data_IF_938478076536
#
_entry.id   IF_938478076536
#
_cell.length_a   1.000
_cell.length_b   1.000
_cell.length_c   1.000
_cell.angle_alpha   90.00
_cell.angle_beta   90.00
_cell.angle_gamma   90.00
#
_symmetry.space_group_name_H-M   'P 1'
#
loop_
_entity.id
_entity.type
_entity.pdbx_description
1 polymer ?
#
# COMPACT_ATOMS: atom_id res chain seq x y z
N UNK A 1 -24.21 26.05 -52.10
CA UNK A 1 -23.54 26.53 -50.76
C UNK A 1 -23.68 25.66 -49.69
N UNK A 2 -22.58 24.89 -49.57
CA UNK A 2 -21.79 23.56 -48.52
C UNK A 2 -22.26 24.18 -46.72
N UNK A 3 -23.01 23.61 -46.25
CA UNK A 3 -23.25 24.50 -44.66
C UNK A 3 -21.16 23.80 -43.81
N UNK A 4 -20.85 24.71 -43.58
CA UNK A 4 -19.72 24.45 -42.32
C UNK A 4 -19.85 24.01 -41.23
N UNK A 5 -19.36 22.48 -41.23
CA UNK A 5 -19.40 21.67 -39.84
C UNK A 5 -18.97 22.66 -38.51
N UNK A 6 -19.61 22.55 -37.83
CA UNK A 6 -18.92 23.05 -36.56
C UNK A 6 -18.16 22.31 -36.09
N UNK A 7 -16.97 22.28 -35.83
CA UNK A 7 -16.08 21.65 -34.66
C UNK A 7 -16.57 21.41 -33.43
N UNK A 8 -16.80 20.31 -33.20
CA UNK A 8 -17.35 19.84 -31.95
C UNK A 8 -16.00 20.19 -30.74
N UNK A 9 -16.53 21.57 -30.10
CA UNK A 9 -15.89 21.84 -28.72
C UNK A 9 -15.24 20.36 -27.78
N UNK A 10 -14.63 20.02 -28.23
CA UNK A 10 -13.74 19.11 -27.03
C UNK A 10 -14.17 19.75 -25.77
N UNK A 11 -14.70 19.11 -25.13
CA UNK A 11 -14.96 19.75 -23.70
C UNK A 11 -13.15 19.12 -22.59
N UNK A 12 -12.72 19.73 -22.28
CA UNK A 12 -11.41 19.19 -21.37
C UNK A 12 -12.44 18.73 -20.14
N UNK A 13 -11.97 17.31 -20.12
CA UNK A 13 -12.95 16.09 -18.88
C UNK A 13 -12.20 17.63 -18.21
N UNK A 14 -13.40 17.64 -16.75
CA UNK A 14 -13.44 18.61 -15.57
C UNK A 14 -12.32 17.78 -14.34
N UNK A 15 -11.69 18.61 -14.23
CA UNK A 15 -10.14 18.01 -13.32
C UNK A 15 -11.19 17.17 -12.27
N UNK A 16 -10.92 15.95 -12.00
CA UNK A 16 -11.43 15.03 -10.88
C UNK A 16 -10.43 15.79 -9.60
N UNK A 17 -12.38 16.01 -8.87
CA UNK A 17 -11.98 16.35 -7.55
C UNK A 17 -12.90 15.46 -6.76
N UNK A 18 -12.41 15.78 -5.12
CA UNK A 18 -12.99 14.99 -4.06
C UNK A 18 -14.57 15.53 -4.10
N UNK A 19 -15.63 15.07 -4.28
CA UNK A 19 -16.90 15.42 -3.91
C UNK A 19 -17.40 16.34 -3.11
N UNK A 20 -18.01 17.17 -2.61
CA UNK A 20 -18.29 18.31 -1.81
C UNK A 20 -19.27 17.24 -0.18
N UNK A 21 -18.84 17.10 0.83
CA UNK A 21 -19.19 16.44 1.48
C UNK A 21 -18.41 14.99 1.32
N UNK A 22 -17.61 13.92 0.94
CA UNK A 22 -16.83 13.04 0.40
C UNK A 22 -16.84 12.41 2.27
N UNK A 23 -16.75 11.25 2.21
CA UNK A 23 -16.10 10.73 3.77
C UNK A 23 -14.74 10.71 3.91
N UNK A 24 -14.23 11.31 5.20
CA UNK A 24 -12.19 11.31 5.37
C UNK A 24 -12.08 10.33 4.94
N UNK A 25 -10.94 9.96 4.01
CA UNK A 25 -9.77 9.25 3.99
C UNK A 25 -9.07 8.68 5.38
N UNK A 26 -8.99 7.70 5.65
CA UNK A 26 -8.39 7.81 7.43
C UNK A 26 -7.60 6.70 6.95
N UNK A 27 -6.04 6.81 7.10
CA UNK A 27 -4.75 5.95 6.82
C UNK A 27 -5.35 5.07 8.33
N UNK A 28 -5.23 4.09 8.44
CA UNK A 28 -4.84 3.40 9.67
C UNK A 28 -3.57 2.47 9.55
N UNK A 29 -2.54 3.70 10.48
CA UNK A 29 -0.92 3.51 10.21
C UNK A 29 -0.93 2.11 11.83
N UNK A 30 -0.37 0.80 11.29
CA UNK A 30 0.18 0.07 12.07
C UNK A 30 1.78 0.14 12.72
N UNK A 31 1.95 -0.25 13.36
CA UNK A 31 3.25 -0.72 14.17
C UNK A 31 3.31 0.67 15.57
N UNK A 32 4.46 0.67 16.08
CA UNK A 32 4.86 1.65 17.07
C UNK A 32 5.28 2.95 16.32
N UNK A 33 4.37 3.92 16.72
CA UNK A 33 4.64 5.45 16.16
C UNK A 33 6.04 5.87 16.08
N UNK A 34 6.21 5.97 15.12
CA UNK A 34 7.59 7.33 15.02
C UNK A 34 7.98 7.88 14.12
N UNK A 35 9.07 8.76 14.43
CA UNK A 35 9.28 10.10 12.74
C UNK A 35 9.02 9.70 11.36
N UNK A 36 9.65 8.35 11.47
CA UNK A 36 9.56 7.64 10.28
C UNK A 36 8.06 7.09 9.66
N UNK A 37 7.43 6.71 10.51
CA UNK A 37 6.28 6.21 10.04
C UNK A 37 5.09 7.27 9.77
N UNK A 38 5.28 8.27 10.93
CA UNK A 38 4.82 9.81 10.39
C UNK A 38 5.31 10.27 8.97
N UNK A 39 6.73 10.85 8.57
CA UNK A 39 6.65 10.47 7.23
C UNK A 39 6.27 9.95 6.38
N UNK A 40 6.42 8.71 6.14
CA UNK A 40 5.82 7.69 5.28
C UNK A 40 3.82 7.87 5.04
N UNK A 41 3.56 8.00 6.23
CA UNK A 41 2.07 8.40 6.24
C UNK A 41 1.67 9.46 5.41
N UNK A 42 1.68 10.45 5.70
CA UNK A 42 1.86 12.11 5.01
C UNK A 42 2.39 11.77 3.56
N UNK A 43 3.50 11.28 3.00
CA UNK A 43 3.30 11.37 1.82
C UNK A 43 2.70 10.38 1.00
N UNK A 44 1.94 9.09 1.79
CA UNK A 44 1.30 8.43 1.09
C UNK A 44 0.10 8.98 0.61
N UNK A 45 -0.33 9.87 1.79
CA UNK A 45 -1.70 11.18 1.78
C UNK A 45 -1.17 12.00 1.17
N UNK A 46 -0.20 12.52 0.89
CA UNK A 46 -0.08 13.65 -0.15
C UNK A 46 -0.15 13.28 -1.75
N UNK A 47 0.30 11.74 -2.16
CA UNK A 47 -0.05 10.96 -3.14
C UNK A 47 -1.38 11.12 -3.45
N UNK A 48 -1.99 10.73 -2.71
CA UNK A 48 -3.68 10.51 -2.93
C UNK A 48 -3.96 11.77 -3.04
N UNK A 49 -3.53 12.44 -2.09
CA UNK A 49 -4.48 13.79 -2.33
C UNK A 49 -3.80 14.67 -3.93
N UNK A 50 -2.74 14.20 -4.26
CA UNK A 50 -2.28 14.94 -5.56
C UNK A 50 -2.81 14.38 -6.88
N UNK A 51 -3.46 13.08 -6.30
CA UNK A 51 -4.94 12.68 -7.43
C UNK A 51 -5.80 12.66 -7.58
N UNK A 52 -6.52 13.37 -6.16
CA UNK A 52 -7.69 13.43 -5.91
C UNK A 52 -7.37 15.08 -5.03
N UNK A 53 -7.75 16.02 -5.80
CA UNK A 53 -7.75 17.42 -4.82
C UNK A 53 -9.04 17.61 -4.10
N UNK A 54 -8.94 18.32 -3.12
CA UNK A 54 -9.88 18.42 -2.08
C UNK A 54 -9.88 17.35 -1.27
N UNK A 55 -9.67 16.21 -1.53
CA UNK A 55 -10.02 15.11 -0.19
C UNK A 55 -9.17 15.05 1.34
N UNK A 56 -10.27 15.09 1.71
CA UNK A 56 -9.78 15.02 3.01
C UNK A 56 -9.23 14.01 4.00
N UNK A 57 -7.72 13.83 3.96
CA UNK A 57 -7.07 12.68 4.17
C UNK A 57 -6.67 13.06 5.39
N UNK A 58 -6.79 11.77 6.27
CA UNK A 58 -6.30 11.53 7.75
C UNK A 58 -5.45 10.76 8.19
N UNK A 59 -4.40 10.67 9.16
CA UNK A 59 -3.63 10.03 9.60
C UNK A 59 -3.84 9.26 11.77
N UNK A 60 -4.44 8.10 11.37
CA UNK A 60 -4.87 7.32 12.80
C UNK A 60 -4.10 6.35 13.11
N UNK A 61 -3.02 6.39 13.85
CA UNK A 61 -2.40 5.33 14.63
C UNK A 61 -2.65 4.43 15.38
N UNK A 62 -2.64 3.24 14.99
CA UNK A 62 -3.35 1.80 15.84
C UNK A 62 -2.35 1.93 17.34
N UNK A 63 -1.52 2.21 17.24
CA UNK A 63 -0.84 2.36 19.28
C UNK A 63 -0.51 3.89 19.16
N UNK A 64 -1.17 4.83 18.67
CA UNK A 64 -1.20 6.46 19.01
C UNK A 64 -2.16 6.81 20.06
N UNK A 65 -1.91 7.66 20.37
CA UNK A 65 -2.46 8.06 21.86
C UNK A 65 -1.81 9.03 22.60
N UNK A 66 -1.36 10.19 21.77
CA UNK A 66 -1.03 11.35 22.12
C UNK A 66 -0.98 12.17 21.05
N UNK A 67 -1.23 13.57 21.06
CA UNK A 67 -1.07 14.84 20.24
C UNK A 67 -0.43 14.63 18.75
N UNK A 68 1.12 14.15 18.91
CA UNK A 68 2.00 13.94 17.70
C UNK A 68 1.53 12.71 16.88
N UNK A 69 1.01 11.44 17.82
CA UNK A 69 0.49 10.23 17.24
C UNK A 69 -0.60 9.85 17.41
N UNK A 70 -2.13 10.92 16.93
CA UNK A 70 -3.40 10.63 17.31
C UNK A 70 -4.06 9.13 17.22
N UNK A 71 -4.54 8.60 18.02
CA UNK A 71 -4.73 7.07 17.92
C UNK A 71 -6.15 7.16 17.00
N UNK A 72 -6.05 6.03 15.85
CA UNK A 72 -7.06 5.58 14.90
C UNK A 72 -9.09 6.04 15.89
N UNK A 73 -8.86 5.27 17.10
CA UNK A 73 -10.06 5.85 17.76
C UNK A 73 -10.40 7.67 17.57
N UNK A 74 -9.39 8.15 18.40
CA UNK A 74 -9.94 9.93 18.07
C UNK A 74 -9.86 10.49 16.79
N UNK A 75 -9.12 9.86 15.73
CA UNK A 75 -9.48 10.82 14.37
C UNK A 75 -10.87 10.54 14.15
N UNK A 76 -11.56 9.24 14.04
CA UNK A 76 -12.56 8.89 13.64
C UNK A 76 -13.33 9.02 14.46
N UNK A 77 -13.60 9.39 16.04
CA UNK A 77 -14.75 10.42 16.65
C UNK A 77 -14.56 11.61 16.24
N UNK A 78 -13.37 12.21 15.68
CA UNK A 78 -12.90 13.85 15.34
C UNK A 78 -13.70 13.61 13.83
N UNK A 79 -13.81 12.81 12.97
CA UNK A 79 -14.27 12.87 11.85
C UNK A 79 -15.99 12.89 12.15
N UNK A 80 -16.56 12.17 12.65
CA UNK A 80 -18.30 11.99 13.08
C UNK A 80 -18.64 13.32 13.67
N UNK A 81 -17.69 13.65 14.72
CA UNK A 81 -17.81 15.05 15.18
C UNK A 81 -18.28 16.05 14.31
N UNK A 82 -17.30 16.45 12.97
CA UNK A 82 -17.11 17.17 12.17
C UNK A 82 -18.47 16.70 10.93
N UNK A 83 -18.78 15.45 10.81
CA UNK A 83 -19.70 15.26 9.71
C UNK A 83 -21.45 15.66 10.82
N UNK A 84 -21.33 15.69 11.81
CA UNK A 84 -23.23 15.80 12.97
C UNK A 84 -23.09 17.15 12.80
N UNK A 85 -21.79 17.98 13.17
CA UNK A 85 -22.02 19.49 12.52
C UNK A 85 -22.07 20.11 11.62
N UNK A 86 -21.74 19.78 10.49
CA UNK A 86 -21.86 19.59 8.74
C UNK A 86 -23.72 19.24 8.66
N UNK A 87 -24.15 18.54 9.06
CA UNK A 87 -25.55 18.16 8.78
C UNK A 87 -26.37 18.61 9.80
N UNK A 88 -25.99 19.67 10.97
CA UNK A 88 -26.46 20.82 11.78
C UNK A 88 -26.25 21.96 11.13
N UNK A 89 -25.62 22.03 10.30
CA UNK A 89 -25.82 23.38 9.57
C UNK A 89 -26.52 23.34 8.59
N UNK A 90 -26.46 22.09 7.71
CA UNK A 90 -26.99 22.22 6.42
C UNK A 90 -28.44 21.31 6.31
N UNK A 91 -28.93 21.08 7.65
CA UNK A 91 -30.18 20.56 8.00
C UNK A 91 -30.18 19.41 7.23
N UNK A 92 -29.78 18.46 6.97
CA UNK A 92 -29.67 17.55 6.15
C UNK A 92 -29.34 16.28 6.60
N UNK A 93 -29.41 15.14 6.96
CA UNK A 93 -28.81 13.80 7.43
C UNK A 93 -28.09 13.74 6.26
N UNK A 94 -26.51 13.50 6.83
CA UNK A 94 -25.75 12.61 5.49
C UNK A 94 -25.37 11.26 5.75
N UNK A 95 -26.18 10.20 5.03
CA UNK A 95 -26.64 8.53 5.22
C UNK A 95 -25.18 8.27 4.89
N UNK A 96 -23.74 8.74 4.21
CA UNK A 96 -22.50 8.02 4.31
C UNK A 96 -22.05 8.44 5.45
N UNK A 97 -20.93 7.14 5.40
CA UNK A 97 -19.87 7.12 6.37
C UNK A 97 -18.76 8.30 6.56
N UNK A 98 -18.97 8.62 8.19
CA UNK A 98 -17.84 9.75 8.31
C UNK A 98 -16.82 10.00 8.08
N UNK A 99 -16.14 8.59 7.60
CA UNK A 99 -14.54 7.76 7.07
C UNK A 99 -14.95 6.71 6.74
N UNK A 100 -13.88 6.36 5.47
CA UNK A 100 -13.53 5.32 5.13
C UNK A 100 -11.97 5.24 6.06
N UNK A 101 -11.54 4.06 6.47
CA UNK A 101 -10.88 3.65 7.12
C UNK A 101 -9.82 2.60 5.95
N UNK A 102 -8.49 3.28 5.48
CA UNK A 102 -7.85 2.46 5.08
C UNK A 102 -6.69 1.90 5.48
N UNK A 103 -6.29 0.35 5.91
CA UNK A 103 -5.29 -0.18 6.57
C UNK A 103 -4.28 0.35 5.67
N UNK A 104 -3.19 0.64 6.19
CA UNK A 104 -1.40 0.62 5.63
C UNK A 104 -0.60 -0.61 6.06
N UNK A 105 -1.20 -1.70 5.38
CA UNK A 105 -0.85 -3.26 5.56
C UNK A 105 -0.94 -3.42 3.26
N UNK A 106 0.36 -4.53 3.50
CA UNK A 106 0.66 -4.57 2.01
C UNK A 106 -0.18 -6.15 2.03
N UNK A 107 -0.68 -6.72 2.98
CA UNK A 107 -1.25 -8.17 2.90
C UNK A 107 -2.08 -7.89 4.62
N UNK A 108 -2.99 -9.31 4.51
CA UNK A 108 -3.78 -9.22 5.44
C UNK A 108 -2.77 -9.71 6.80
N UNK A 109 -2.96 -8.86 7.70
CA UNK A 109 -2.84 -9.39 9.40
C UNK A 109 -4.23 -9.27 10.13
N UNK A 110 -4.33 -10.48 10.43
CA UNK A 110 -5.39 -10.68 11.58
C UNK A 110 -5.86 -9.95 12.56
N UNK A 111 -4.55 -9.67 13.87
CA UNK A 111 -4.49 -9.50 15.03
C UNK A 111 -4.43 -7.70 14.29
N UNK A 112 -4.03 -7.20 13.68
CA UNK A 112 -3.82 -5.48 13.51
C UNK A 112 -5.06 -5.51 12.96
N UNK A 113 -5.91 -6.06 11.77
CA UNK A 113 -7.26 -5.83 11.42
C UNK A 113 -8.11 -5.99 12.67
N UNK A 114 -8.16 -7.03 13.14
CA UNK A 114 -9.07 -7.20 14.55
C UNK A 114 -8.89 -5.40 15.37
N UNK A 115 -7.54 -5.11 15.78
CA UNK A 115 -7.61 -3.89 16.40
C UNK A 115 -8.13 -2.75 15.95
N UNK A 116 -8.03 -2.34 14.49
CA UNK A 116 -8.36 -1.30 13.72
C UNK A 116 -9.92 -1.59 13.31
N UNK A 117 -10.92 -2.62 13.41
CA UNK A 117 -11.85 -2.74 13.89
C UNK A 117 -12.45 -2.46 15.37
N UNK A 118 -11.63 -2.74 16.21
CA UNK A 118 -11.91 -2.79 17.44
C UNK A 118 -12.20 -0.62 17.44
N UNK A 119 -10.89 -0.37 17.28
CA UNK A 119 -11.00 1.47 17.11
C UNK A 119 -12.41 1.40 16.46
N UNK A 120 -12.24 1.51 15.08
CA UNK A 120 -13.61 2.35 14.67
C UNK A 120 -15.18 1.49 15.56
N UNK A 121 -15.20 0.51 16.00
CA UNK A 121 -16.25 0.15 17.15
C UNK A 121 -16.23 1.65 18.22
N UNK A 122 -15.36 1.51 18.94
CA UNK A 122 -15.45 2.47 19.97
C UNK A 122 -15.71 3.88 19.57
N UNK A 123 -14.80 4.38 18.63
CA UNK A 123 -15.30 5.52 18.07
C UNK A 123 -16.56 5.94 17.81
N UNK A 124 -17.75 5.09 17.30
CA UNK A 124 -18.76 4.89 17.62
C UNK A 124 -19.22 5.84 15.78
N UNK A 125 -18.08 6.11 15.18
CA UNK A 125 -18.42 6.73 13.59
C UNK A 125 -19.01 6.23 12.79
N UNK A 126 -19.43 5.06 12.48
CA UNK A 126 -19.56 4.40 11.25
C UNK A 126 -19.29 4.40 10.52
N UNK A 127 -17.42 4.36 10.56
CA UNK A 127 -16.26 4.53 9.43
C UNK A 127 -16.95 3.33 9.03
N UNK A 128 -16.51 3.07 7.14
CA UNK A 128 -16.16 1.86 6.69
C UNK A 128 -14.93 1.91 6.30
N UNK A 129 -14.46 0.05 6.72
CA UNK A 129 -13.01 -0.83 6.57
C UNK A 129 -13.50 -0.59 4.91
N UNK A 130 -11.69 -0.68 4.52
CA UNK A 130 -11.71 -1.17 3.46
C UNK A 130 -10.76 -2.48 3.47
N UNK A 131 -10.72 -3.28 2.64
CA UNK A 131 -9.39 -4.17 2.41
C UNK A 131 -8.18 -3.97 2.51
N UNK A 132 -7.09 -4.49 2.24
CA UNK A 132 -5.88 -4.17 2.66
C UNK A 132 -5.49 -3.94 1.28
N UNK A 133 -4.27 -3.06 0.82
CA UNK A 133 -3.45 -2.81 -0.09
C UNK A 133 -3.36 -3.78 -1.39
N UNK A 134 -3.72 -5.15 -1.32
CA UNK A 134 -2.91 -6.47 -1.75
C UNK A 134 -3.29 -7.71 -1.59
N UNK A 135 -3.42 -8.84 -2.05
CA UNK A 135 -2.22 -8.95 -3.62
C UNK A 135 -2.61 -7.78 -4.80
N UNK A 136 -1.72 -7.24 -5.33
CA UNK A 136 -2.27 -6.24 -6.04
C UNK A 136 -0.73 -6.30 -7.42
N UNK A 137 -0.67 -5.85 -8.24
CA UNK A 137 0.00 -6.16 -9.52
C UNK A 137 1.00 -4.59 -9.21
N UNK A 138 0.43 -3.70 -8.86
CA UNK A 138 1.30 -2.79 -8.74
C UNK A 138 2.03 -2.85 -7.14
N UNK A 139 1.90 -3.94 -6.54
CA UNK A 139 2.62 -4.49 -5.59
C UNK A 139 4.30 -4.78 -5.97
N UNK A 140 3.56 -6.40 -7.25
CA UNK A 140 4.64 -6.65 -7.35
C UNK A 140 5.63 -5.50 -8.64
N UNK A 141 5.11 -4.85 -9.02
CA UNK A 141 6.16 -3.79 -9.81
C UNK A 141 7.32 -2.77 -8.21
N UNK A 142 6.21 -2.70 -7.54
CA UNK A 142 6.63 -1.66 -6.86
C UNK A 142 8.12 -2.53 -5.98
N UNK A 143 7.83 -3.98 -5.49
CA UNK A 143 8.81 -5.02 -5.43
C UNK A 143 10.04 -4.76 -6.24
N UNK A 144 9.57 -5.20 -7.67
CA UNK A 144 10.65 -4.82 -8.70
C UNK A 144 11.47 -3.73 -8.66
N UNK A 145 10.97 -2.38 -8.45
CA UNK A 145 12.17 -1.76 -8.34
C UNK A 145 12.28 -1.24 -7.03
N UNK A 146 12.33 -1.97 -5.90
CA UNK A 146 13.04 -2.21 -4.64
C UNK A 146 14.11 -2.94 -4.52
N UNK A 147 13.58 -3.95 -5.41
CA UNK A 147 14.87 -5.33 -5.68
C UNK A 147 15.77 -4.24 -6.56
N UNK A 148 15.33 -3.93 -7.40
CA UNK A 148 16.48 -2.67 -8.53
C UNK A 148 17.32 -2.03 -8.02
N UNK A 149 16.40 -1.15 -7.43
CA UNK A 149 17.66 0.00 -6.41
C UNK A 149 18.47 -0.74 -5.63
N UNK A 150 18.14 -1.58 -5.20
CA UNK A 150 19.06 -2.74 -4.19
C UNK A 150 20.16 -3.03 -5.24
N UNK A 151 20.42 -3.08 -6.30
CA UNK A 151 21.25 -3.74 -7.38
C UNK A 151 20.52 -5.55 -7.21
N UNK A 152 19.74 -5.97 -6.95
CA UNK A 152 19.33 -7.39 -6.75
C UNK A 152 18.37 -8.08 -7.63
N UNK A 153 17.76 -7.13 -8.90
CA UNK A 153 17.27 -7.51 -9.36
C UNK A 153 17.68 -6.73 -10.74
N UNK A 154 17.11 -6.76 -12.20
CA UNK A 154 17.41 -6.28 -13.68
C UNK A 154 16.51 -5.10 -13.68
N UNK A 155 17.01 -4.02 -14.22
CA UNK A 155 16.11 -2.85 -14.43
C UNK A 155 15.57 -3.44 -15.68
N UNK A 156 14.37 -2.95 -16.21
CA UNK A 156 13.51 -3.60 -17.41
C UNK A 156 14.27 -2.62 -18.83
N UNK A 157 15.01 -2.10 -18.30
CA UNK A 157 16.12 -1.10 -19.80
C UNK A 157 17.44 -1.58 -20.13
N UNK A 158 17.85 -2.60 -19.07
CA UNK A 158 19.49 -2.72 -19.15
C UNK A 158 19.55 -3.92 -20.01
N UNK A 159 19.04 -3.95 -21.16
CA UNK A 159 19.45 -5.38 -22.23
C UNK A 159 21.17 -4.77 -22.44
N UNK A 160 22.23 -3.96 -22.15
CA UNK A 160 23.22 -4.04 -22.64
C UNK A 160 23.83 -3.92 -21.40
N UNK A 161 24.90 -4.91 -20.99
CA UNK A 161 25.86 -4.83 -20.42
C UNK A 161 26.18 -4.70 -18.57
N UNK A 162 26.64 -6.25 -18.78
CA UNK A 162 27.56 -6.06 -17.36
C UNK A 162 26.55 -6.83 -16.42
N UNK A 163 27.60 -8.10 -15.77
CA UNK A 163 27.46 -8.59 -14.91
C UNK A 163 27.17 -8.31 -13.89
N UNK A 164 26.18 -8.18 -13.13
CA UNK A 164 25.70 -7.89 -11.99
C UNK A 164 25.23 -9.03 -11.46
N UNK A 165 25.25 -9.52 -10.20
CA UNK A 165 24.80 -10.21 -10.03
C UNK A 165 23.21 -10.00 -8.94
N UNK A 166 22.38 -10.09 -10.12
CA UNK A 166 21.17 -10.29 -10.23
C UNK A 166 20.83 -11.35 -8.90
N UNK A 167 19.58 -11.13 -8.39
CA UNK A 167 19.32 -12.52 -7.43
C UNK A 167 18.77 -13.62 -8.72
N UNK A 168 18.80 -15.07 -8.68
CA UNK A 168 18.13 -16.03 -9.29
C UNK A 168 17.06 -16.86 -8.45
N UNK A 169 16.90 -16.55 -6.82
CA UNK A 169 15.58 -16.45 -5.88
C UNK A 169 15.58 -15.40 -5.16
N UNK A 170 14.42 -14.94 -4.84
CA UNK A 170 13.43 -14.15 -4.33
C UNK A 170 12.66 -14.83 -3.27
N UNK A 171 13.06 -14.85 -1.49
CA UNK A 171 12.15 -14.57 -0.89
C UNK A 171 11.36 -13.53 -0.60
N UNK A 172 9.83 -13.31 -0.84
CA UNK A 172 8.92 -12.58 -0.47
C UNK A 172 8.87 -12.46 1.10
N UNK A 173 9.29 -11.67 1.94
CA UNK A 173 8.83 -11.85 3.21
C UNK A 173 7.80 -10.51 4.03
N UNK A 174 7.16 -11.46 4.34
CA UNK A 174 6.12 -11.08 5.03
C UNK A 174 5.38 -11.43 6.76
N UNK A 175 4.51 -10.41 7.26
CA UNK A 175 4.00 -11.02 8.63
C UNK A 175 2.30 -10.92 8.63
N UNK A 176 2.35 -11.27 9.99
CA UNK A 176 0.60 -12.00 9.81
C UNK A 176 0.07 -13.28 9.66
N UNK A 177 1.47 -14.17 9.40
CA UNK A 177 1.11 -15.32 9.64
C UNK A 177 0.59 -16.20 8.83
N UNK A 178 -0.10 -17.24 8.42
CA UNK A 178 -0.45 -18.07 6.96
C UNK A 178 -1.15 -17.25 5.88
N UNK A 179 -1.96 -16.75 6.39
CA UNK A 179 -3.08 -15.82 5.55
C UNK A 179 -2.01 -14.82 4.63
N UNK A 180 -1.00 -14.34 5.66
CA UNK A 180 -0.34 -13.11 5.01
C UNK A 180 0.55 -14.17 3.98
N UNK A 181 1.13 -14.99 4.67
CA UNK A 181 2.21 -15.68 3.44
C UNK A 181 1.44 -16.25 2.12
N UNK A 182 0.26 -16.81 2.36
CA UNK A 182 -0.65 -16.88 0.97
C UNK A 182 -1.05 -16.08 0.10
N UNK A 183 -1.57 -14.58 0.88
CA UNK A 183 -1.71 -13.50 -0.48
C UNK A 183 -0.24 -13.18 -0.78
N UNK A 184 0.75 -13.05 0.23
CA UNK A 184 2.20 -12.76 -0.41
C UNK A 184 2.83 -13.55 -1.91
N UNK A 185 2.04 -14.65 -1.39
CA UNK A 185 2.55 -16.13 -2.68
C UNK A 185 2.12 -15.77 -3.93
N UNK A 186 0.77 -14.85 -3.67
CA UNK A 186 0.28 -14.56 -4.90
C UNK A 186 0.77 -13.35 -5.91
N UNK A 187 1.22 -12.28 -4.86
CA UNK A 187 2.19 -11.07 -5.67
C UNK A 187 2.96 -11.85 -6.19
N UNK A 188 4.18 -13.10 -5.39
CA UNK A 188 5.19 -13.34 -5.43
C UNK A 188 5.31 -14.18 -7.03
N UNK A 189 3.49 -14.96 -7.61
CA UNK A 189 3.96 -15.29 -8.65
C UNK A 189 3.70 -14.21 -10.12
N UNK A 190 3.47 -13.20 -9.45
CA UNK A 190 3.37 -11.75 -10.43
C UNK A 190 4.54 -11.08 -10.38
N UNK A 191 5.83 -11.23 -9.79
CA UNK A 191 6.87 -10.95 -9.37
C UNK A 191 7.43 -11.94 -10.31
N UNK A 192 7.49 -13.16 -9.96
CA UNK A 192 8.22 -13.99 -10.34
C UNK A 192 8.23 -14.17 -12.23
N UNK A 193 6.84 -13.99 -12.61
CA UNK A 193 6.67 -13.71 -13.80
C UNK A 193 7.25 -13.02 -14.62
N UNK A 194 7.42 -11.33 -13.64
CA UNK A 194 7.97 -10.58 -14.20
C UNK A 194 9.65 -10.12 -14.20
N UNK A 195 10.16 -11.27 -13.40
CA UNK A 195 11.80 -11.23 -13.34
C UNK A 195 12.66 -12.73 -14.25
N UNK A 196 11.16 -13.71 -14.07
CA UNK A 196 11.57 -14.72 -13.97
C UNK A 196 12.12 -15.68 -13.91
N UNK A 197 12.10 -15.37 -12.43
CA UNK A 197 13.07 -16.13 -11.25
C UNK A 197 12.11 -16.79 -10.36
N UNK A 198 12.44 -17.84 -9.17
CA UNK A 198 11.57 -18.17 -8.33
C UNK A 198 11.04 -17.50 -7.58
N UNK A 199 10.07 -17.23 -6.73
CA UNK A 199 9.37 -16.40 -5.88
C UNK A 199 8.76 -16.90 -4.58
N UNK A 200 9.24 -17.03 -3.52
CA UNK A 200 8.50 -17.84 -2.44
C UNK A 200 8.37 -17.09 -1.28
N UNK A 201 7.00 -17.21 -0.80
CA UNK A 201 6.85 -16.22 0.16
C UNK A 201 7.20 -17.07 1.56
N UNK A 202 7.82 -15.83 2.61
CA UNK A 202 8.04 -16.84 4.09
C UNK A 202 7.42 -15.83 4.95
N UNK A 203 7.13 -15.85 5.87
CA UNK A 203 6.56 -15.47 7.24
C UNK A 203 8.11 -14.93 7.78
N UNK A 204 7.76 -13.63 8.64
CA UNK A 204 9.01 -12.89 9.35
C UNK A 204 8.99 -13.35 10.70
N UNK A 205 7.70 -13.27 11.16
CA UNK A 205 6.84 -13.41 12.75
C UNK A 205 6.78 -15.40 13.15
N UNK A 206 7.66 -16.06 12.14
CA UNK A 206 7.55 -17.92 12.43
C UNK A 206 8.93 -18.02 12.13
N UNK A 207 9.19 -19.00 13.44
CA UNK A 207 10.45 -18.99 13.15
C UNK A 207 11.11 -19.67 12.55
N UNK A 208 12.26 -20.17 11.85
CA UNK A 208 12.94 -20.33 10.89
C UNK A 208 12.13 -20.57 9.92
N UNK A 209 11.07 -19.93 9.05
CA UNK A 209 10.32 -19.62 7.91
C UNK A 209 11.05 -19.39 7.06
N UNK A 210 11.93 -18.35 7.14
CA UNK A 210 13.17 -17.55 6.20
C UNK A 210 13.94 -18.94 5.90
N UNK A 211 14.91 -19.46 7.29
CA UNK A 211 15.89 -20.32 6.36
C UNK A 211 15.75 -21.77 5.84
N UNK A 212 14.02 -22.14 5.95
CA UNK A 212 13.31 -23.48 5.08
C UNK A 212 13.19 -22.95 3.77
N UNK A 213 12.78 -21.70 3.92
CA UNK A 213 12.62 -20.54 2.18
C UNK A 213 13.31 -20.92 2.01
N UNK A 214 14.89 -20.27 2.04
CA UNK A 214 15.68 -19.88 1.55
C UNK A 214 16.74 -21.35 1.34
N UNK A 215 16.31 -22.37 2.25
CA UNK A 215 16.75 -23.80 1.55
C UNK A 215 16.50 -24.72 0.58
N UNK A 216 15.20 -24.34 0.62
CA UNK A 216 14.05 -24.83 -0.65
C UNK A 216 14.32 -24.05 -2.12
N UNK A 217 14.44 -22.74 -2.11
CA UNK A 217 15.06 -21.94 -3.14
C UNK A 217 16.37 -22.42 -3.88
N UNK A 218 17.53 -22.93 -2.47
CA UNK A 218 19.12 -23.32 -3.17
C UNK A 218 18.77 -25.02 -3.89
N UNK A 219 18.02 -25.86 -2.62
CA UNK A 219 17.36 -26.97 -3.22
C UNK A 219 16.79 -26.86 -4.62
N UNK A 220 16.13 -26.25 -5.28
CA UNK A 220 15.50 -25.57 -6.58
C UNK A 220 16.71 -25.34 -7.78
N UNK A 221 17.72 -25.36 -7.06
CA UNK A 221 19.07 -24.30 -7.79
C UNK A 221 19.60 -23.47 -7.88
N UNK A 222 18.94 -22.29 -6.96
CA UNK A 222 18.90 -20.88 -7.03
C UNK A 222 20.38 -20.95 -6.33
N UNK A 223 21.53 -20.06 -7.10
CA UNK A 223 22.71 -19.63 -6.25
C UNK A 223 22.49 -18.28 -5.17
N UNK A 224 22.01 -17.31 -5.92
CA UNK A 224 22.27 -15.42 -5.84
C UNK A 224 20.73 -15.97 -4.96
N UNK A 225 20.62 -15.71 -3.59
CA UNK A 225 19.15 -15.26 -2.80
C UNK A 225 19.10 -13.63 -3.06
N UNK A 226 17.76 -12.97 -2.76
CA UNK A 226 17.43 -12.13 -2.26
C UNK A 226 16.53 -12.38 -1.42
N UNK A 227 16.07 -10.81 -0.57
CA UNK A 227 14.85 -11.38 0.58
C UNK A 227 14.04 -9.71 0.05
N UNK A 228 13.25 -9.60 -0.24
CA UNK A 228 12.10 -8.72 -1.00
C UNK A 228 10.95 -8.28 0.18
N UNK A 229 10.97 -7.60 1.45
CA UNK A 229 10.18 -7.23 2.28
C UNK A 229 8.67 -6.54 1.82
N UNK A 230 7.69 -7.72 2.01
CA UNK A 230 6.47 -7.60 1.24
C UNK A 230 5.43 -6.35 2.67
N UNK A 231 5.72 -5.63 2.54
CA UNK A 231 5.30 -4.75 3.63
C UNK A 231 5.66 -3.13 3.48
N UNK A 232 5.44 -2.51 3.86
CA UNK A 232 4.90 -0.63 3.64
C UNK A 232 6.09 -0.23 4.54
N UNK A 233 6.17 -1.11 5.94
CA UNK A 233 7.54 -0.61 7.04
C UNK A 233 7.01 -0.33 8.25
N UNK A 234 5.83 0.51 8.12
CA UNK A 234 5.87 0.26 9.80
C UNK A 234 4.99 -0.44 10.64
N UNK A 235 4.35 -1.38 10.18
CA UNK A 235 3.83 -2.74 10.47
C UNK A 235 5.39 -3.54 11.34
N UNK A 236 6.29 -3.30 10.77
CA UNK A 236 7.46 -4.14 11.55
C UNK A 236 8.45 -3.40 12.79
N UNK A 237 9.17 -4.25 13.36
CA UNK A 237 10.49 -3.52 14.37
C UNK A 237 11.60 -3.29 13.61
N UNK A 238 12.05 -2.36 13.69
CA UNK A 238 13.58 -1.80 12.78
C UNK A 238 14.26 -3.32 13.09
N UNK A 239 15.24 -3.54 12.53
CA UNK A 239 16.21 -4.78 11.69
C UNK A 239 15.82 -5.68 11.84
N UNK A 240 14.29 -6.29 12.11
CA UNK A 240 14.10 -7.60 11.42
C UNK A 240 14.05 -8.04 10.42
N UNK A 241 13.88 -7.34 9.85
CA UNK A 241 14.31 -8.03 7.48
C UNK A 241 15.32 -7.98 7.58
N UNK A 242 16.78 -7.16 8.35
CA UNK A 242 18.52 -7.66 8.59
C UNK A 242 18.55 -8.50 8.62
N UNK A 243 18.20 -9.08 9.55
CA UNK A 243 18.23 -10.72 10.60
C UNK A 243 17.71 -11.29 10.21
N UNK A 244 16.88 -11.46 8.96
CA UNK A 244 16.14 -12.25 8.37
C UNK A 244 17.25 -12.78 7.51
N UNK A 245 17.72 -11.64 6.41
CA UNK A 245 18.53 -11.70 4.98
C UNK A 245 20.20 -12.26 5.77
N UNK A 246 20.23 -12.17 6.72
CA UNK A 246 21.56 -12.54 7.66
C UNK A 246 21.17 -14.28 8.04
N UNK A 247 19.99 -14.20 8.92
CA UNK A 247 19.89 -15.46 8.78
C UNK A 247 19.80 -16.39 6.80
N UNK A 248 18.96 -16.16 6.18
CA UNK A 248 19.04 -16.63 4.93
C UNK A 248 20.10 -16.55 4.33
N UNK A 249 21.46 -15.66 4.84
CA UNK A 249 22.68 -15.40 3.96
C UNK A 249 22.42 -15.02 2.38
N UNK A 250 21.84 -13.55 2.52
CA UNK A 250 21.42 -12.84 1.35
C UNK A 250 21.20 -11.80 1.36
N UNK A 251 21.22 -10.92 0.49
CA UNK A 251 21.10 -9.10 0.64
C UNK A 251 19.67 -8.85 0.90
N UNK A 252 18.95 -7.60 1.36
CA UNK A 252 18.10 -7.48 1.05
C UNK A 252 17.20 -5.98 0.44
N UNK A 253 16.16 -6.09 -0.25
CA UNK A 253 15.69 -5.13 -0.53
C UNK A 253 15.18 -4.25 0.54
N UNK A 254 14.64 -2.72 0.48
CA UNK A 254 14.34 -2.13 1.43
C UNK A 254 12.34 -2.41 1.21
N UNK A 255 11.81 -2.31 2.32
CA UNK A 255 9.98 -2.56 2.40
C UNK A 255 9.44 -1.42 1.55
N UNK A 256 7.94 -1.37 1.05
CA UNK A 256 7.61 -0.98 -0.50
C UNK A 256 7.74 0.44 -0.01
N UNK A 257 7.44 1.32 1.54
CA UNK A 257 7.54 2.33 1.82
C UNK A 257 6.59 3.42 0.98
N UNK A 258 6.16 4.87 1.26
CA UNK A 258 5.55 5.66 0.59
C UNK A 258 5.89 5.51 -1.11
N UNK A 259 6.13 4.05 -1.97
CA UNK A 259 5.92 4.14 -3.36
C UNK A 259 4.87 4.79 -3.70
N UNK A 260 4.97 5.63 -4.69
CA UNK A 260 3.69 6.35 -5.44
C UNK A 260 2.60 5.09 -6.17
N UNK A 261 2.96 3.60 -6.28
CA UNK A 261 2.07 2.33 -6.33
C UNK A 261 1.35 2.59 -4.91
N UNK A 262 2.27 2.56 -3.45
CA UNK A 262 1.12 2.58 -1.94
C UNK A 262 0.25 3.63 -1.97
N UNK A 263 0.29 4.98 -2.33
CA UNK A 263 -0.59 6.01 -2.78
C UNK A 263 -1.57 5.97 -3.22
N UNK A 264 -1.32 5.44 -4.48
CA UNK A 264 -2.67 4.68 -5.38
C UNK A 264 -3.47 4.17 -5.26
N UNK A 265 -2.70 3.00 -4.78
CA UNK A 265 -4.20 1.78 -4.12
C UNK A 265 -4.56 2.30 -2.83
N UNK A 266 -4.13 3.09 -2.14
CA UNK A 266 -4.92 4.04 -0.72
C UNK A 266 -5.96 4.67 -1.44
N UNK A 267 -5.75 5.28 -2.62
CA UNK A 267 -7.01 6.11 -3.07
C UNK A 267 -7.53 5.00 -4.13
N UNK A 268 -7.29 3.96 -4.77
CA UNK A 268 -8.00 3.01 -5.42
C UNK A 268 -9.21 2.65 -3.94
N UNK A 269 -8.86 2.07 -3.07
CA UNK A 269 -9.68 1.68 -2.16
C UNK A 269 -10.97 2.28 -1.09
N UNK A 270 -10.11 3.58 -1.48
CA UNK A 270 -11.14 4.81 -0.83
C UNK A 270 -12.21 5.00 -1.80
N UNK A 271 -11.77 5.07 -3.18
CA UNK A 271 -12.49 5.38 -4.33
C UNK A 271 -13.53 4.37 -4.35
N UNK A 272 -12.97 3.22 -4.41
CA UNK A 272 -13.77 1.85 -4.77
C UNK A 272 -15.13 2.30 -3.39
N UNK A 273 -15.07 2.67 -2.39
CA UNK A 273 -15.79 2.62 -1.05
C UNK A 273 -16.77 3.61 -1.36
N UNK A 274 -16.67 4.44 -1.57
CA UNK A 274 -17.27 6.03 -1.80
C UNK A 274 -18.39 6.23 -3.50
N UNK A 275 -17.63 5.14 -3.92
CA UNK A 275 -18.72 4.93 -5.24
C UNK A 275 -17.40 5.91 -6.59
N UNK A 276 -16.64 6.45 -6.38
CA UNK A 276 -15.69 7.32 -7.17
C UNK A 276 -15.02 6.33 -8.19
N UNK A 277 -15.17 6.86 -9.36
CA UNK A 277 -14.31 6.18 -10.79
C UNK A 277 -13.43 7.32 -10.65
N UNK A 278 -12.01 6.49 -10.83
CA UNK A 278 -10.71 7.24 -11.21
C UNK A 278 -10.58 6.96 -12.56
N UNK A 279 -9.82 7.80 -13.06
CA UNK A 279 -9.60 7.83 -14.65
C UNK A 279 -8.16 6.87 -14.46
N UNK A 280 -8.95 6.10 -15.55
CA UNK A 280 -7.67 4.58 -15.49
C UNK A 280 -6.41 4.97 -16.37
N UNK A 281 -5.36 5.50 -15.84
CA UNK A 281 -4.03 5.52 -16.84
C UNK A 281 -4.06 4.87 -17.58
N UNK A 282 -4.08 5.32 -19.39
CA UNK A 282 -3.61 4.42 -20.07
C UNK A 282 -2.15 4.37 -19.62
N UNK A 283 -1.55 2.93 -19.72
CA UNK A 283 -0.18 2.46 -19.66
C UNK A 283 0.40 3.38 -20.79
N UNK A 284 1.35 4.24 -20.61
CA UNK A 284 2.08 4.38 -21.38
C UNK A 284 2.39 3.95 -22.74
N UNK A 285 1.44 5.27 -23.95
CA UNK A 285 2.17 4.87 -25.63
C UNK A 285 3.71 4.94 -25.32
N UNK A 286 4.45 4.38 -26.34
CA UNK A 286 5.70 4.38 -25.91
C UNK A 286 5.81 6.03 -27.16
N UNK A 287 6.32 6.78 -26.96
CA UNK A 287 7.09 7.72 -28.06
C UNK A 287 7.60 7.05 -29.05
N UNK A 288 7.33 7.07 -30.34
CA UNK A 288 8.33 7.07 -31.41
C UNK A 288 9.98 7.88 -31.23
#
# INVERSE_FOLDING_TARGET
MPRARQSGRHRRPEPLAAPEGAPALVLAVPGTPSSASRSLAEEVSSIARSELPGLDARIGYVDGGDDEFPSLEAVLTRAAAEQKAREDVDGRPDPGPAAVVVPLLAGPDSALLRRIRQAMMNSGSGAELTDVLGPHPLLAEALHVRLSEAGLARADRARLFTVATAADGIILATVGGDEAVQAAGITGMLLSARLAVPVLAAALDEEGAISRTAEQLRGSGSQALALAPYLIGPEIADGLVGAAAAEAGCASAEALGAYGAVGRLVLSNYAASVGITLPTQAQGVPVR
#
